data_IF_493556363191
#
_entry.id   IF_493556363191
#
_cell.length_a   1.000
_cell.length_b   1.000
_cell.length_c   1.000
_cell.angle_alpha   90.00
_cell.angle_beta   90.00
_cell.angle_gamma   90.00
#
_symmetry.space_group_name_H-M   'P 1'
#
loop_
_entity.id
_entity.type
_entity.pdbx_description
1 polymer ?
#
# COMPACT_ATOMS: atom_id res chain seq x y z
N UNK A 1 -7.75 -22.70 -27.88
CA UNK A 1 -6.95 -23.61 -26.94
C UNK A 1 -5.94 -22.13 -27.07
N UNK A 2 -5.21 -22.19 -25.59
CA UNK A 2 -4.27 -20.81 -25.13
C UNK A 2 -3.08 -21.24 -26.18
N UNK A 3 -2.68 -19.89 -26.72
CA UNK A 3 -1.49 -19.84 -27.48
C UNK A 3 -0.18 -19.99 -26.60
N UNK A 4 0.72 -20.35 -27.27
CA UNK A 4 1.94 -19.87 -26.60
C UNK A 4 2.38 -18.80 -26.19
N UNK A 5 2.16 -18.06 -27.30
CA UNK A 5 2.35 -16.59 -27.16
C UNK A 5 1.55 -15.47 -25.98
N UNK A 6 0.58 -16.45 -25.84
CA UNK A 6 -0.76 -15.83 -24.12
C UNK A 6 -0.41 -16.41 -23.25
N UNK A 7 0.46 -17.35 -23.14
CA UNK A 7 0.51 -18.43 -21.86
C UNK A 7 0.90 -17.32 -20.81
N UNK A 8 1.66 -16.43 -20.91
CA UNK A 8 2.46 -15.77 -19.25
C UNK A 8 1.10 -15.00 -18.71
N UNK A 9 -0.03 -14.47 -19.54
CA UNK A 9 -0.80 -13.47 -19.32
C UNK A 9 -1.96 -14.38 -18.59
N UNK A 10 -1.85 -15.91 -18.59
CA UNK A 10 -3.22 -16.77 -17.99
C UNK A 10 -2.36 -17.53 -17.00
N UNK A 11 -1.23 -17.49 -16.54
CA UNK A 11 -0.55 -17.51 -15.35
C UNK A 11 -1.06 -17.17 -14.03
N UNK A 12 -1.84 -16.70 -13.43
CA UNK A 12 -2.54 -15.83 -12.39
C UNK A 12 -3.39 -17.11 -11.92
N UNK A 13 -2.67 -17.90 -10.90
CA UNK A 13 -3.50 -19.07 -10.24
C UNK A 13 -3.10 -18.84 -8.42
N UNK A 14 -4.16 -19.56 -8.19
CA UNK A 14 -4.50 -19.41 -6.37
C UNK A 14 -3.60 -20.87 -6.12
N UNK A 15 -2.93 -21.04 -5.49
CA UNK A 15 -2.43 -22.34 -4.66
C UNK A 15 -3.24 -23.08 -3.70
N UNK A 16 -3.20 -23.90 -4.65
CA UNK A 16 -4.42 -25.15 -4.18
C UNK A 16 -3.61 -25.83 -2.63
N UNK A 17 -4.46 -25.54 -1.47
CA UNK A 17 -3.61 -26.31 -0.09
C UNK A 17 -3.67 -28.12 -0.22
N UNK A 18 -2.59 -29.18 -0.15
CA UNK A 18 -2.89 -30.21 -0.75
C UNK A 18 -3.20 -30.89 0.38
N UNK A 19 -3.27 -30.12 1.68
CA UNK A 19 -4.13 -30.94 2.99
C UNK A 19 -5.97 -30.81 3.10
N UNK A 20 -5.94 -30.00 2.70
CA UNK A 20 -7.46 -29.91 1.78
C UNK A 20 -8.37 -31.13 0.95
N UNK A 21 -7.41 -31.99 0.30
CA UNK A 21 -7.78 -33.25 -0.13
C UNK A 21 -7.87 -34.49 0.84
N UNK A 22 -6.93 -34.58 2.17
CA UNK A 22 -6.55 -35.73 2.12
C UNK A 22 -7.04 -36.08 4.13
N UNK A 23 -6.60 -34.19 4.49
CA UNK A 23 -7.00 -34.25 5.92
C UNK A 23 -8.07 -34.10 6.48
N UNK A 24 -8.37 -35.22 7.62
CA UNK A 24 -9.52 -35.37 7.87
C UNK A 24 -10.45 -33.58 8.89
N UNK A 25 -9.39 -32.69 9.21
CA UNK A 25 -9.59 -31.88 9.55
C UNK A 25 -10.05 -30.95 8.64
N UNK A 26 -9.71 -30.52 7.45
CA UNK A 26 -10.12 -29.99 6.56
C UNK A 26 -11.20 -30.12 5.51
N UNK A 27 -11.13 -31.62 5.39
CA UNK A 27 -12.12 -32.31 4.17
C UNK A 27 -13.55 -31.92 4.51
N UNK A 28 -13.65 -31.24 5.90
CA UNK A 28 -15.34 -31.14 6.10
C UNK A 28 -15.30 -29.56 5.71
N UNK A 29 -14.34 -28.99 5.52
CA UNK A 29 -14.86 -27.27 4.49
C UNK A 29 -15.27 -27.66 3.62
N UNK A 30 -16.34 -26.39 3.02
CA UNK A 30 -16.95 -26.60 1.81
C UNK A 30 -15.87 -25.55 0.42
N UNK A 31 -15.85 -26.30 -0.64
CA UNK A 31 -15.47 -25.93 -1.60
C UNK A 31 -15.21 -24.33 -1.67
N UNK A 32 -15.98 -23.32 -1.16
CA UNK A 32 -16.33 -21.94 -1.31
C UNK A 32 -15.17 -21.69 0.46
N UNK A 33 -15.03 -22.19 1.29
CA UNK A 33 -14.46 -22.03 2.66
C UNK A 33 -12.66 -22.12 2.15
N UNK A 34 -12.68 -23.34 1.59
CA UNK A 34 -11.08 -23.49 0.83
C UNK A 34 -10.81 -22.44 -0.43
N UNK A 35 -11.90 -21.77 -1.07
CA UNK A 35 -11.38 -20.99 -2.10
C UNK A 35 -11.27 -19.45 -1.02
N UNK A 36 -12.77 -19.21 -0.38
CA UNK A 36 -11.92 -18.16 0.72
C UNK A 36 -10.55 -18.06 1.29
N UNK A 37 -10.07 -19.33 1.30
CA UNK A 37 -8.71 -19.67 2.50
C UNK A 37 -7.79 -19.44 1.39
N UNK A 38 -7.60 -20.04 0.18
CA UNK A 38 -6.70 -19.60 -1.12
C UNK A 38 -6.57 -17.85 -1.31
N UNK A 39 -8.12 -17.33 -1.47
CA UNK A 39 -7.92 -15.94 -1.72
C UNK A 39 -7.20 -15.62 -1.09
N UNK A 40 -7.31 -15.52 0.21
CA UNK A 40 -7.06 -14.69 1.41
C UNK A 40 -5.37 -14.85 1.53
N UNK A 41 -4.98 -16.12 1.90
CA UNK A 41 -3.72 -16.69 1.40
C UNK A 41 -2.58 -16.13 0.54
N UNK A 42 -3.22 -15.85 -0.88
CA UNK A 42 -2.77 -15.05 -1.68
C UNK A 42 -2.66 -13.42 -1.68
N UNK A 43 -3.06 -12.88 -0.24
CA UNK A 43 -3.02 -11.55 -0.08
C UNK A 43 -2.49 -11.45 1.11
N UNK A 44 -1.66 -12.27 1.40
CA UNK A 44 -0.39 -12.07 2.44
C UNK A 44 0.63 -10.98 2.18
N UNK A 45 0.98 -11.26 0.84
CA UNK A 45 1.92 -10.89 0.29
C UNK A 45 2.26 -9.30 0.13
N UNK A 46 0.31 -8.49 0.15
CA UNK A 46 0.29 -7.29 0.52
C UNK A 46 0.45 -6.81 1.30
N UNK A 47 0.17 -7.92 2.65
CA UNK A 47 0.24 -7.39 4.04
C UNK A 47 1.23 -7.03 4.19
N UNK A 48 1.98 -8.06 4.18
CA UNK A 48 3.54 -8.01 4.41
C UNK A 48 4.17 -6.20 3.49
N UNK A 49 3.70 -6.54 2.57
CA UNK A 49 4.47 -4.87 1.54
C UNK A 49 3.32 -4.01 2.16
N UNK A 50 2.25 -3.95 3.25
CA UNK A 50 1.97 -2.60 3.62
C UNK A 50 2.40 -2.27 4.87
N UNK A 51 2.94 -3.44 5.49
CA UNK A 51 3.60 -3.59 6.93
C UNK A 51 2.40 -3.68 7.92
N UNK A 52 1.31 -4.69 7.75
CA UNK A 52 0.31 -4.86 8.48
C UNK A 52 0.87 -5.86 9.35
N UNK A 53 1.08 -6.23 10.22
CA UNK A 53 1.92 -6.90 11.11
C UNK A 53 1.93 -6.36 12.46
N UNK A 54 1.04 -7.70 13.61
CA UNK A 54 1.28 -6.59 14.88
C UNK A 54 2.60 -6.63 15.73
N UNK A 55 2.68 -6.71 17.20
CA UNK A 55 3.53 -6.22 17.65
C UNK A 55 4.67 -7.89 18.06
N UNK A 56 3.84 -9.09 17.72
CA UNK A 56 4.41 -10.52 17.80
C UNK A 56 4.79 -11.36 16.77
N UNK A 57 4.79 -9.89 15.51
CA UNK A 57 5.00 -10.04 14.06
C UNK A 57 3.76 -10.80 13.50
N UNK A 58 2.91 -11.14 14.20
CA UNK A 58 1.55 -11.75 13.22
C UNK A 58 0.87 -10.85 12.24
N UNK A 59 0.94 -11.36 10.89
CA UNK A 59 0.71 -10.58 9.99
C UNK A 59 -1.02 -10.69 9.79
N UNK A 60 -1.76 -9.65 9.15
CA UNK A 60 -3.02 -9.61 9.23
C UNK A 60 -3.65 -8.69 8.56
N UNK A 61 -4.38 -8.93 7.65
CA UNK A 61 -5.06 -8.39 6.57
C UNK A 61 -6.95 -7.21 6.95
N UNK A 62 -6.97 -6.54 6.11
CA UNK A 62 -8.33 -5.76 6.25
C UNK A 62 -8.82 -6.88 4.81
N UNK A 63 -10.18 -6.92 5.01
CA UNK A 63 -11.16 -7.71 4.26
C UNK A 63 -12.82 -7.15 4.50
N UNK A 64 -12.95 -6.56 3.95
CA UNK A 64 -14.54 -6.55 4.67
C UNK A 64 -15.48 -7.87 4.27
N UNK A 65 -16.58 -7.80 4.89
CA UNK A 65 -17.82 -8.95 4.24
C UNK A 65 -18.35 -8.57 2.86
N UNK A 66 -18.48 -7.04 2.53
CA UNK A 66 -18.86 -6.68 1.21
C UNK A 66 -17.88 -6.92 0.08
N UNK A 67 -16.33 -6.79 0.48
CA UNK A 67 -15.34 -7.31 -0.78
C UNK A 67 -16.02 -8.77 -1.06
N UNK A 68 -15.31 -9.40 0.30
CA UNK A 68 -15.97 -11.01 0.57
C UNK A 68 -16.47 -11.56 -0.66
N UNK A 69 -18.04 -10.79 -0.69
CA UNK A 69 -19.50 -11.08 -1.37
C UNK A 69 -18.93 -11.11 -2.60
N UNK A 70 -18.42 -9.70 -3.36
CA UNK A 70 -18.21 -9.26 -4.51
C UNK A 70 -16.96 -10.80 -5.18
N UNK A 71 -16.33 -11.05 -4.44
CA UNK A 71 -14.96 -11.19 -4.84
C UNK A 71 -15.12 -13.21 -5.10
N UNK A 72 -15.82 -13.74 -3.74
CA UNK A 72 -16.68 -15.09 -3.98
C UNK A 72 -18.37 -14.84 -4.61
N UNK A 73 -18.87 -14.20 -5.00
CA UNK A 73 -20.24 -13.77 -6.12
C UNK A 73 -21.03 -14.54 -4.94
N UNK A 74 -20.89 -14.28 -3.38
CA UNK A 74 -21.37 -14.85 -2.54
C UNK A 74 -22.52 -14.25 -1.53
N UNK A 75 -24.04 -14.40 -1.03
CA UNK A 75 -24.46 -13.32 -0.26
C UNK A 75 -24.12 -13.14 1.21
N UNK A 76 -24.17 -12.12 2.21
CA UNK A 76 -23.16 -12.14 3.24
C UNK A 76 -23.32 -13.39 4.27
N UNK A 77 -24.41 -13.89 4.43
CA UNK A 77 -24.96 -14.79 5.04
C UNK A 77 -23.90 -16.22 4.93
N UNK A 78 -23.45 -16.11 3.38
CA UNK A 78 -22.23 -17.31 3.08
C UNK A 78 -21.30 -17.31 3.34
N UNK A 79 -20.65 -15.73 3.17
CA UNK A 79 -19.02 -15.52 3.50
C UNK A 79 -19.18 -15.66 5.18
N UNK A 80 -20.07 -15.17 6.14
CA UNK A 80 -20.33 -14.86 7.12
C UNK A 80 -20.25 -17.27 8.22
N UNK A 81 -20.59 -17.73 7.22
CA UNK A 81 -20.85 -19.02 7.42
C UNK A 81 -19.19 -20.04 7.17
N UNK A 82 -19.03 -19.08 5.34
CA UNK A 82 -17.35 -19.77 5.36
C UNK A 82 -16.19 -19.32 6.33
N UNK A 83 -16.13 -18.43 6.66
CA UNK A 83 -15.36 -17.27 7.92
C UNK A 83 -16.07 -18.44 9.17
N UNK A 84 -17.11 -18.73 9.38
CA UNK A 84 -17.16 -19.59 10.96
C UNK A 84 -16.55 -21.40 10.66
N UNK A 85 -16.87 -21.64 8.81
CA UNK A 85 -16.30 -23.12 8.91
C UNK A 85 -14.71 -23.05 9.03
N UNK A 86 -13.84 -21.91 8.33
CA UNK A 86 -12.34 -21.85 8.57
C UNK A 86 -11.84 -21.16 9.81
N UNK A 87 -12.81 -20.62 10.33
CA UNK A 87 -12.31 -20.33 12.25
C UNK A 87 -12.36 -21.53 13.15
N UNK A 88 -13.85 -23.01 12.71
CA UNK A 88 -14.07 -23.84 13.30
C UNK A 88 -12.64 -24.96 13.53
N UNK A 89 -11.87 -24.69 12.37
CA UNK A 89 -10.97 -25.47 12.09
C UNK A 89 -9.72 -24.59 12.39
N UNK A 90 -9.81 -23.61 13.00
CA UNK A 90 -8.43 -22.90 13.49
C UNK A 90 -7.79 -22.33 12.32
N UNK A 91 -8.20 -21.85 11.05
CA UNK A 91 -7.27 -21.44 9.86
C UNK A 91 -7.24 -20.05 9.98
N UNK A 92 -8.94 -19.25 10.39
CA UNK A 92 -8.85 -17.74 10.36
C UNK A 92 -9.12 -17.50 11.75
N UNK A 93 -8.81 -16.29 12.21
CA UNK A 93 -9.20 -15.62 13.30
C UNK A 93 -9.34 -14.15 12.90
N UNK A 94 -10.54 -13.44 13.76
CA UNK A 94 -10.72 -12.12 13.41
C UNK A 94 -11.11 -11.21 14.68
N UNK A 95 -10.17 -10.48 14.58
CA UNK A 95 -9.61 -9.08 15.99
C UNK A 95 -10.55 -8.48 15.86
N UNK A 96 -11.25 -7.93 16.60
CA UNK A 96 -12.10 -6.14 17.00
C UNK A 96 -11.03 -5.41 17.48
N UNK A 97 -11.20 -4.35 16.83
CA UNK A 97 -10.13 -3.38 17.08
C UNK A 97 -10.69 -2.16 17.33
N UNK A 98 -12.24 -1.83 18.19
CA UNK A 98 -12.89 -0.99 18.13
C UNK A 98 -13.94 -0.84 17.59
N UNK A 99 -14.53 0.48 18.10
CA UNK A 99 -15.83 1.02 17.30
C UNK A 99 -15.06 1.81 16.10
N UNK A 100 -16.07 1.60 14.56
CA UNK A 100 -15.67 2.15 13.46
C UNK A 100 -14.46 1.43 12.77
N UNK A 101 -13.44 0.82 13.53
CA UNK A 101 -12.41 0.14 12.81
C UNK A 101 -12.84 -1.10 12.23
N UNK A 102 -12.01 -1.49 11.10
CA UNK A 102 -12.42 -3.21 10.16
C UNK A 102 -11.66 -3.60 11.68
N UNK A 103 -12.35 -5.05 11.46
CA UNK A 103 -11.76 -6.30 12.00
C UNK A 103 -10.38 -6.48 11.08
N UNK A 104 -9.48 -6.85 12.25
CA UNK A 104 -7.80 -7.79 11.65
C UNK A 104 -8.27 -9.44 11.42
N UNK A 105 -8.21 -9.41 9.84
CA UNK A 105 -7.77 -11.16 9.84
C UNK A 105 -6.73 -11.48 9.69
N UNK A 106 -6.44 -12.59 10.52
CA UNK A 106 -5.08 -13.74 10.53
C UNK A 106 -5.80 -15.24 9.77
N UNK A 107 -4.83 -15.32 9.13
CA UNK A 107 -4.89 -16.63 8.44
C UNK A 107 -3.89 -17.54 9.21
N UNK A 108 -4.00 -18.80 9.17
CA UNK A 108 -3.31 -19.87 9.90
C UNK A 108 -2.52 -20.63 8.52
N UNK A 109 -1.39 -21.23 8.45
CA UNK A 109 -1.11 -22.03 7.67
C UNK A 109 -2.14 -23.25 8.06
N UNK A 110 -2.22 -24.10 7.10
CA UNK A 110 -2.29 -25.54 7.02
C UNK A 110 -1.61 -26.56 7.54
N UNK A 111 -1.97 -27.37 8.35
CA UNK A 111 -0.96 -28.63 9.30
C UNK A 111 -0.17 -29.57 7.72
N UNK A 112 0.75 -29.51 8.19
CA UNK A 112 1.73 -30.44 7.33
C UNK A 112 2.42 -30.14 6.15
N UNK A 113 2.11 -28.23 5.79
CA UNK A 113 2.55 -27.23 4.48
C UNK A 113 3.84 -27.44 4.88
N UNK A 114 4.96 -27.92 5.81
CA UNK A 114 6.38 -27.40 6.64
C UNK A 114 7.33 -28.01 5.52
N UNK A 115 7.71 -26.72 5.11
CA UNK A 115 9.29 -26.41 4.98
C UNK A 115 9.58 -25.72 3.97
N UNK A 116 8.95 -25.31 2.97
CA UNK A 116 9.28 -24.46 1.52
C UNK A 116 8.91 -22.80 1.55
N UNK A 117 7.84 -22.24 2.44
CA UNK A 117 7.46 -21.34 2.82
C UNK A 117 8.53 -20.20 4.03
N UNK A 118 8.84 -21.38 4.98
CA UNK A 118 9.66 -20.73 5.60
C UNK A 118 11.23 -19.92 5.64
N UNK A 119 11.60 -21.20 4.35
CA UNK A 119 12.83 -20.31 3.93
C UNK A 119 12.88 -19.29 3.06
N UNK A 120 11.37 -19.47 2.36
CA UNK A 120 11.03 -18.14 0.97
C UNK A 120 11.06 -16.98 2.19
N UNK A 121 10.88 -16.91 3.07
CA UNK A 121 10.43 -15.75 4.08
C UNK A 121 11.77 -15.17 4.81
N UNK A 122 12.25 -16.10 5.47
CA UNK A 122 13.90 -15.74 5.55
C UNK A 122 14.73 -15.47 4.66
N UNK A 123 14.56 -15.87 3.40
CA UNK A 123 15.38 -14.92 2.20
C UNK A 123 15.17 -13.31 2.19
N UNK A 124 13.84 -12.79 2.90
CA UNK A 124 13.68 -11.56 3.00
C UNK A 124 14.69 -10.67 3.85
N UNK A 125 14.69 -11.01 5.17
CA UNK A 125 16.27 -11.22 6.16
C UNK A 125 17.50 -11.06 5.87
N UNK A 126 18.13 -11.37 4.69
CA UNK A 126 19.59 -11.50 4.70
C UNK A 126 20.10 -11.27 3.05
N UNK A 127 20.17 -10.47 2.41
CA UNK A 127 20.71 -10.27 1.49
C UNK A 127 21.72 -10.90 0.83
N UNK A 128 21.67 -11.29 -0.42
CA UNK A 128 22.51 -12.25 -1.73
C UNK A 128 22.35 -13.58 -2.09
N UNK A 129 21.49 -13.78 -3.01
CA UNK A 129 22.45 -14.25 -4.41
C UNK A 129 21.58 -14.36 -5.73
N UNK A 130 22.47 -13.66 -6.59
CA UNK A 130 22.10 -13.61 -8.13
C UNK A 130 21.44 -14.74 -8.73
N UNK A 131 19.72 -14.91 -8.72
CA UNK A 131 20.18 -15.94 -9.68
C UNK A 131 18.62 -16.76 -10.13
N UNK A 132 17.81 -16.80 -9.42
CA UNK A 132 16.45 -16.35 -9.27
C UNK A 132 15.28 -15.60 -9.78
N UNK A 133 15.99 -14.86 -9.65
CA UNK A 133 14.97 -13.40 -9.76
C UNK A 133 14.13 -13.31 -10.86
N UNK A 134 14.47 -13.99 -11.95
CA UNK A 134 13.43 -14.22 -13.24
C UNK A 134 12.11 -15.11 -13.04
N UNK A 135 12.39 -16.09 -11.62
CA UNK A 135 10.97 -16.49 -11.39
C UNK A 135 10.44 -16.10 -10.10
N UNK A 136 10.48 -15.25 -9.56
CA UNK A 136 9.30 -14.61 -9.17
C UNK A 136 9.09 -13.37 -9.23
N UNK A 137 9.52 -12.90 -10.80
CA UNK A 137 8.58 -11.74 -11.29
C UNK A 137 7.44 -11.59 -11.96
N UNK A 138 6.80 -13.15 -11.94
CA UNK A 138 5.68 -13.85 -12.90
C UNK A 138 4.57 -14.40 -11.44
N UNK A 139 4.61 -13.76 -10.64
CA UNK A 139 3.95 -13.88 -8.82
C UNK A 139 2.94 -12.35 -9.65
N UNK A 140 2.17 -12.84 -10.46
CA UNK A 140 1.28 -11.21 -10.86
C UNK A 140 -0.13 -11.95 -9.30
N UNK A 141 0.27 -11.13 -8.66
CA UNK A 141 -0.84 -11.03 -7.60
C UNK A 141 -1.84 -10.56 -7.83
N UNK A 142 -3.10 -11.47 -7.42
CA UNK A 142 -4.47 -10.86 -7.48
C UNK A 142 -4.73 -9.43 -8.17
N UNK A 143 -4.85 -8.63 -9.16
CA UNK A 143 -5.03 -7.31 -8.96
C UNK A 143 -6.62 -7.60 -8.78
N UNK A 144 -7.16 -6.99 -7.19
CA UNK A 144 -8.44 -7.13 -6.89
C UNK A 144 -7.89 -5.51 -6.16
N UNK A 145 -8.24 -4.49 -7.43
CA UNK A 145 -8.36 -3.20 -6.95
C UNK A 145 -9.55 -2.76 -6.85
N UNK A 146 -10.10 -3.26 -5.54
CA UNK A 146 -11.53 -2.56 -5.10
C UNK A 146 -11.81 -2.33 -3.88
N UNK A 147 -11.03 -1.44 -3.14
CA UNK A 147 -11.04 -0.67 -2.11
C UNK A 147 -11.43 0.59 -1.46
N UNK A 148 -12.83 0.69 -1.13
CA UNK A 148 -13.35 2.11 -0.66
C UNK A 148 -12.46 2.59 0.77
N UNK A 149 -11.84 0.88 1.75
CA UNK A 149 -10.85 1.11 2.83
C UNK A 149 -9.76 1.59 2.33
N UNK A 150 -8.98 0.85 1.52
CA UNK A 150 -8.00 1.32 1.24
C UNK A 150 -7.40 2.79 0.73
N UNK A 151 -8.59 2.90 -0.06
CA UNK A 151 -8.78 4.72 -0.68
C UNK A 151 -8.46 5.25 0.46
N UNK A 152 -8.93 5.36 1.81
CA UNK A 152 -8.44 6.15 3.03
C UNK A 152 -7.31 5.97 3.58
N UNK A 153 -7.26 4.71 4.03
CA UNK A 153 -5.40 4.43 4.23
C UNK A 153 -4.40 5.23 3.62
N UNK A 154 -4.42 4.37 2.19
CA UNK A 154 -3.65 4.87 1.35
C UNK A 154 -3.47 6.70 0.53
N UNK A 155 -4.24 7.15 0.91
CA UNK A 155 -4.26 8.79 1.12
C UNK A 155 -4.13 9.06 2.38
N UNK A 156 -3.94 8.31 3.19
CA UNK A 156 -3.64 8.73 4.30
C UNK A 156 -2.21 8.87 4.73
N UNK A 157 -1.48 6.99 4.20
CA UNK A 157 0.00 7.50 3.94
C UNK A 157 0.71 7.79 2.86
N UNK A 158 -0.17 8.38 1.91
CA UNK A 158 0.50 9.84 1.22
C UNK A 158 0.71 10.70 1.64
N UNK A 159 -0.26 10.74 2.52
CA UNK A 159 0.13 12.29 3.43
C UNK A 159 0.66 12.29 4.36
N UNK A 160 0.68 10.99 5.03
CA UNK A 160 2.30 10.80 5.65
C UNK A 160 3.23 11.31 5.33
N UNK A 161 4.03 10.62 3.62
CA UNK A 161 4.75 10.37 3.23
C UNK A 161 5.08 11.81 2.72
N UNK A 162 4.36 12.55 1.93
CA UNK A 162 4.36 13.99 1.55
C UNK A 162 4.87 14.85 2.69
N UNK A 163 4.39 15.01 4.01
CA UNK A 163 4.35 15.90 5.13
C UNK A 163 6.03 15.29 5.27
N UNK A 164 5.98 13.99 5.42
CA UNK A 164 7.71 12.99 5.80
C UNK A 164 8.31 14.04 5.07
N UNK A 165 8.63 13.78 3.69
CA UNK A 165 9.25 14.49 2.26
C UNK A 165 9.54 15.95 2.38
N UNK A 166 8.34 16.61 2.73
CA UNK A 166 8.83 18.28 3.04
C UNK A 166 9.22 18.35 4.29
N UNK A 167 9.21 17.93 5.30
CA UNK A 167 10.08 17.84 6.57
C UNK A 167 11.67 17.80 6.56
N UNK A 168 11.55 16.48 5.45
CA UNK A 168 13.38 16.58 5.22
C UNK A 168 13.65 17.38 4.33
N UNK A 169 13.17 17.85 3.11
CA UNK A 169 13.83 18.28 2.16
C UNK A 169 13.59 19.97 2.47
N UNK A 170 12.90 20.64 3.82
CA UNK A 170 13.05 22.09 3.59
C UNK A 170 13.34 22.16 5.29
N UNK A 171 13.95 20.87 6.10
CA UNK A 171 14.41 21.25 7.35
C UNK A 171 12.98 21.77 8.04
N UNK A 172 12.27 21.21 8.17
CA UNK A 172 11.12 21.59 8.98
C UNK A 172 10.37 20.52 9.50
N UNK A 173 9.60 20.99 10.70
CA UNK A 173 9.22 20.12 11.35
C UNK A 173 7.48 19.98 11.86
N UNK A 174 7.06 19.84 10.32
CA UNK A 174 5.44 19.82 10.81
C UNK A 174 5.02 18.44 11.39
N UNK A 175 4.07 18.38 11.71
CA UNK A 175 3.19 17.20 12.45
C UNK A 175 2.62 16.06 11.69
N UNK A 176 3.24 15.27 10.99
CA UNK A 176 2.74 14.17 10.06
C UNK A 176 1.23 13.90 10.33
N UNK A 177 0.54 13.82 11.31
CA UNK A 177 -0.76 13.41 11.08
C UNK A 177 -1.64 14.28 11.50
N UNK A 178 -1.31 15.77 11.26
CA UNK A 178 -2.37 16.71 11.30
C UNK A 178 -3.63 17.24 10.36
N UNK A 179 -4.55 17.34 10.51
CA UNK A 179 -5.31 16.98 9.78
C UNK A 179 -5.44 18.51 9.18
N UNK A 180 -5.43 19.21 9.06
CA UNK A 180 -5.06 20.79 8.34
C UNK A 180 -4.27 20.09 7.06
N UNK A 181 -2.68 20.10 7.63
CA UNK A 181 -2.09 19.47 6.39
C UNK A 181 -2.09 18.24 5.34
N UNK A 182 -3.25 17.38 5.98
CA UNK A 182 -3.44 16.51 4.70
C UNK A 182 -4.96 16.85 3.99
N UNK A 183 -5.39 18.18 4.39
CA UNK A 183 -6.46 18.56 4.38
C UNK A 183 -6.24 19.04 2.18
N UNK A 184 -5.18 19.75 2.56
CA UNK A 184 -4.67 20.02 1.28
C UNK A 184 -4.21 18.86 -0.41
N UNK A 185 -3.37 18.15 0.78
CA UNK A 185 -3.03 16.82 -0.08
C UNK A 185 -4.09 15.89 -0.34
N UNK A 186 -5.00 16.02 0.45
CA UNK A 186 -6.38 14.72 -0.36
C UNK A 186 -7.18 15.53 -1.16
N UNK A 187 -7.19 16.62 -1.22
CA UNK A 187 -8.06 18.09 -2.45
C UNK A 187 -7.41 17.52 -3.29
N UNK A 188 -5.96 17.69 -3.71
CA UNK A 188 -5.08 17.42 -4.75
C UNK A 188 -5.09 15.96 -5.46
N UNK A 189 -5.27 14.82 -4.28
CA UNK A 189 -5.36 13.29 -4.69
C UNK A 189 -6.38 13.41 -5.56
N UNK A 190 -8.06 13.46 -4.88
CA UNK A 190 -8.94 13.64 -5.46
C UNK A 190 -8.86 14.45 -7.09
N UNK A 191 -8.13 15.30 -7.38
CA UNK A 191 -7.95 16.35 -8.14
C UNK A 191 -7.88 15.70 -9.67
N UNK A 192 -6.41 14.35 -9.29
CA UNK A 192 -5.87 13.54 -10.50
C UNK A 192 -4.14 13.49 -10.02
N UNK A 193 -3.75 14.08 -9.12
CA UNK A 193 -2.33 14.41 -8.74
C UNK A 193 -1.95 13.09 -7.88
N UNK A 194 -0.45 12.78 -8.47
CA UNK A 194 0.34 11.70 -7.70
C UNK A 194 1.65 12.04 -7.11
N UNK A 195 1.85 10.77 -6.07
CA UNK A 195 2.67 11.25 -4.88
C UNK A 195 4.56 11.65 -5.76
N UNK A 196 4.27 11.33 -6.82
CA UNK A 196 5.85 12.01 -7.14
C UNK A 196 5.36 13.46 -7.86
N UNK A 197 4.30 13.94 -8.18
CA UNK A 197 3.71 15.13 -8.63
C UNK A 197 4.18 15.76 -7.33
N UNK A 198 3.48 15.68 -5.95
CA UNK A 198 3.72 16.18 -4.47
C UNK A 198 5.68 16.54 -4.37
N UNK A 199 5.86 15.10 -4.40
CA UNK A 199 7.30 15.10 -4.40
C UNK A 199 8.32 16.16 -5.09
N UNK A 200 8.12 16.48 -6.87
CA UNK A 200 8.18 17.01 -7.36
C UNK A 200 8.31 18.61 -7.17
N UNK A 201 6.87 19.06 -6.70
CA UNK A 201 6.55 20.39 -5.95
C UNK A 201 7.46 20.58 -5.01
N UNK A 202 7.52 20.09 -4.14
CA UNK A 202 8.65 20.11 -2.82
C UNK A 202 9.90 20.25 -3.23
N UNK A 203 10.50 19.52 -4.38
CA UNK A 203 12.26 19.71 -4.70
C UNK A 203 12.02 20.93 -5.39
N UNK A 204 11.15 21.42 -6.33
CA UNK A 204 11.39 22.75 -6.98
C UNK A 204 11.23 24.12 -6.05
N UNK A 205 10.00 23.82 -5.20
CA UNK A 205 9.53 24.82 -4.60
C UNK A 205 10.89 24.80 -3.10
N UNK A 206 11.38 24.03 -3.16
CA UNK A 206 12.91 24.07 -2.17
C UNK A 206 13.86 24.28 -2.19
N UNK A 207 14.14 23.75 -3.69
CA UNK A 207 15.62 24.20 -4.18
C UNK A 207 15.13 25.93 -4.74
N UNK A 208 14.01 26.64 -4.85
CA UNK A 208 13.97 27.61 -5.23
C UNK A 208 14.05 28.85 -3.88
N UNK A 209 12.98 28.34 -2.89
CA UNK A 209 12.69 29.51 -1.50
C UNK A 209 13.91 29.17 -0.68
N UNK A 210 14.19 28.07 -0.20
CA UNK A 210 15.34 27.98 0.88
C UNK A 210 16.79 28.75 0.41
N UNK A 211 17.05 29.54 1.87
CA UNK A 211 17.97 30.75 1.79
C UNK A 211 17.47 31.92 1.04
N UNK A 212 16.59 32.16 1.00
CA UNK A 212 15.35 33.60 0.76
C UNK A 212 14.27 33.92 1.25
N UNK A 213 14.02 34.92 1.75
CA UNK A 213 12.84 35.49 2.17
C UNK A 213 11.84 34.87 2.26
N UNK A 214 11.59 33.78 0.76
CA UNK A 214 10.61 33.25 0.56
C UNK A 214 10.42 31.74 1.24
N UNK A 215 11.53 31.22 2.12
CA UNK A 215 11.21 29.88 2.92
C UNK A 215 10.57 29.97 3.65
N UNK A 216 9.76 30.78 4.55
CA UNK A 216 8.59 31.13 5.23
C UNK A 216 7.91 30.40 5.04
N UNK A 217 7.68 30.14 3.33
CA UNK A 217 6.04 29.89 3.04
C UNK A 217 6.20 28.32 2.54
N UNK A 218 7.67 27.66 2.54
CA UNK A 218 7.25 26.14 2.41
C UNK A 218 6.80 25.16 3.42
N UNK A 219 5.09 25.48 3.71
CA UNK A 219 4.49 24.80 3.85
C UNK A 219 3.51 24.28 2.90
N UNK A 220 2.81 23.69 3.74
CA UNK A 220 1.95 22.35 2.85
C UNK A 220 0.22 22.99 2.54
N UNK A 221 0.08 23.90 3.02
CA UNK A 221 -1.18 25.04 2.84
C UNK A 221 -0.62 25.81 1.59
N UNK A 222 0.12 26.25 1.59
CA UNK A 222 0.80 26.71 0.06
C UNK A 222 1.26 26.30 -0.84
N UNK A 223 2.00 25.15 -0.65
CA UNK A 223 2.68 24.06 -1.56
C UNK A 223 1.67 23.48 -2.39
N UNK A 224 0.50 22.71 -1.79
CA UNK A 224 -0.50 21.95 -2.43
C UNK A 224 -1.92 22.31 -2.06
N UNK A 225 -2.04 24.54 -1.96
CA UNK A 225 -2.86 25.05 -2.18
C UNK A 225 -3.49 25.16 -3.94
N UNK A 226 -4.16 26.26 -3.99
CA UNK A 226 -4.68 26.28 -5.55
C UNK A 226 -3.82 26.62 -6.31
N UNK A 227 -2.22 26.78 -6.06
CA UNK A 227 -1.40 26.90 -6.90
C UNK A 227 -0.11 26.05 -7.32
N UNK A 228 -0.85 24.55 -6.86
CA UNK A 228 0.40 23.30 -6.54
C UNK A 228 0.54 22.84 -8.51
N UNK A 229 -0.50 23.27 -9.51
CA UNK A 229 -0.54 23.00 -10.93
C UNK A 229 1.14 24.03 -11.62
N UNK A 230 0.67 25.31 -11.20
CA UNK A 230 1.80 26.26 -11.68
C UNK A 230 2.87 25.74 -10.96
N UNK A 231 3.61 25.33 -9.73
CA UNK A 231 4.63 24.73 -9.17
C UNK A 231 5.05 23.70 -9.63
N UNK A 232 3.72 22.73 -9.95
CA UNK A 232 4.37 21.28 -10.80
C UNK A 232 4.97 21.72 -12.43
N UNK A 233 4.71 22.49 -12.86
CA UNK A 233 4.68 22.92 -14.27
C UNK A 233 6.21 23.88 -14.24
N UNK A 234 6.39 24.32 -13.13
CA UNK A 234 7.99 25.21 -12.78
C UNK A 234 9.16 24.40 -13.10
N UNK A 235 10.02 25.05 -14.16
CA UNK A 235 11.47 24.22 -13.94
C UNK A 235 12.41 24.33 -12.94
N UNK A 236 12.97 23.39 -12.58
CA UNK A 236 13.99 23.07 -11.92
C UNK A 236 15.16 24.15 -12.13
N UNK A 237 15.33 25.03 -11.53
CA UNK A 237 16.67 26.09 -11.37
C UNK A 237 18.04 25.85 -11.65
N UNK A 238 18.70 25.71 -12.83
CA UNK A 238 19.36 25.56 -13.31
C UNK A 238 20.49 25.69 -12.15
N UNK A 239 21.58 25.10 -11.93
CA UNK A 239 23.10 24.91 -11.09
C UNK A 239 23.83 25.89 -11.26
N UNK A 240 23.52 26.86 -12.02
CA UNK A 240 24.78 28.10 -12.51
C UNK A 240 24.03 28.99 -12.34
N UNK A 241 22.94 29.79 -11.45
CA UNK A 241 22.14 30.89 -11.03
C UNK A 241 22.35 30.70 -9.71
N UNK A 242 23.13 30.18 -8.60
CA UNK A 242 23.15 29.94 -7.45
C UNK A 242 24.41 31.22 -6.82
N UNK A 243 24.60 31.95 -7.65
CA UNK A 243 25.51 32.90 -7.20
C UNK A 243 25.84 34.26 -8.18
N UNK A 244 24.50 34.40 -8.61
CA UNK A 244 24.56 35.21 -9.67
C UNK A 244 23.01 36.28 -9.26
N UNK A 245 22.49 36.53 -8.34
CA UNK A 245 21.75 37.95 -7.69
C UNK A 245 21.60 38.00 -5.98
N UNK A 246 23.35 38.81 -5.89
CA UNK A 246 23.87 39.53 -4.49
C UNK A 246 23.70 40.71 -5.28
N UNK A 247 23.34 41.68 -6.17
CA UNK A 247 23.50 42.66 -6.39
C UNK A 247 21.91 43.49 -6.56
N UNK A 248 21.64 44.29 -5.77
CA UNK A 248 20.46 45.32 -5.66
C UNK A 248 20.85 46.02 -6.77
N UNK A 249 20.50 46.62 -7.99
CA UNK A 249 20.04 47.66 -8.61
C UNK A 249 19.26 47.79 -9.41
N UNK A 250 18.03 48.63 -8.19
CA UNK A 250 17.56 49.87 -9.32
C UNK A 250 16.11 50.11 -8.71
N UNK A 251 16.05 50.70 -7.57
CA UNK A 251 15.27 51.86 -7.63
C UNK A 251 16.12 52.89 -8.15
N UNK A 252 15.14 53.61 -9.34
CA UNK A 252 15.44 54.96 -9.95
C UNK A 252 14.08 55.53 -10.97
N UNK A 253 13.36 55.88 -10.64
CA UNK A 253 12.30 56.66 -11.18
C UNK A 253 11.19 55.79 -11.84
#
# INVERSE_FOLDING_TARGET
MIKKSEVTGFLAFFKFPKPFIYDGKYKTLSNNAKLMYMLLFGRLELSIKNGWHDKEGNVFQYYTNEQLMVDLNSSEKTIIKFKKELKDVGLLEEVRQGNNLPNRIYISAVDGTVKNTVSELEILQHGTVKNTVSELEILQTNKTNINKTENNNNKLLICKEVISYLNLNANKNFKVDTASHHKFIKARLKEGYTLEDFKKVVDVMSARWIGTEYEQYLQPQTLFGNKMDNYLNTTMPKRSQLLASAVDERLGF
#
